data_IF_266181774455
#
_entry.id   IF_266181774455
#
_cell.length_a   1.000
_cell.length_b   1.000
_cell.length_c   1.000
_cell.angle_alpha   90.00
_cell.angle_beta   90.00
_cell.angle_gamma   90.00
#
_symmetry.space_group_name_H-M   'P 1'
#
loop_
_entity.id
_entity.type
_entity.pdbx_description
1 polymer ?
#
# COMPACT_ATOMS: atom_id res chain seq x y z
N UNK A 1 -26.89 -51.13 -16.75
CA UNK A 1 -25.79 -50.32 -16.42
C UNK A 1 -26.70 -48.68 -16.85
N UNK A 2 -27.34 -48.20 -15.70
CA UNK A 2 -28.18 -46.94 -15.52
C UNK A 2 -27.90 -45.58 -14.53
N UNK A 3 -26.87 -46.15 -13.74
CA UNK A 3 -26.70 -45.09 -12.22
C UNK A 3 -25.63 -44.66 -12.35
N UNK A 4 -24.62 -44.85 -13.45
CA UNK A 4 -23.21 -44.11 -12.96
C UNK A 4 -23.73 -42.21 -13.66
N UNK A 5 -25.28 -41.93 -13.58
CA UNK A 5 -25.31 -40.41 -14.23
C UNK A 5 -26.06 -39.87 -12.90
N UNK A 6 -26.45 -39.91 -12.26
CA UNK A 6 -27.00 -39.72 -10.98
C UNK A 6 -26.21 -39.17 -10.25
N UNK A 7 -25.02 -40.45 -9.53
CA UNK A 7 -23.80 -40.13 -9.01
C UNK A 7 -22.91 -39.22 -9.48
N UNK A 8 -23.07 -38.83 -10.72
CA UNK A 8 -22.11 -38.00 -11.85
C UNK A 8 -22.34 -36.54 -11.71
N UNK A 9 -23.76 -36.49 -11.53
CA UNK A 9 -24.48 -34.89 -11.32
C UNK A 9 -24.43 -34.85 -9.92
N UNK A 10 -24.68 -35.44 -9.13
CA UNK A 10 -24.27 -35.30 -7.43
C UNK A 10 -23.08 -34.47 -7.09
N UNK A 11 -22.07 -35.61 -7.36
CA UNK A 11 -20.63 -35.04 -7.55
C UNK A 11 -20.31 -33.80 -8.18
N UNK A 12 -21.12 -33.60 -9.03
CA UNK A 12 -20.85 -32.01 -9.96
C UNK A 12 -21.31 -31.01 -9.18
N UNK A 13 -22.58 -31.17 -8.65
CA UNK A 13 -23.26 -30.21 -7.28
C UNK A 13 -22.51 -29.86 -6.59
N UNK A 14 -21.71 -31.17 -5.77
CA UNK A 14 -21.30 -30.77 -4.89
C UNK A 14 -19.83 -30.23 -4.68
N UNK A 15 -18.95 -30.63 -6.09
CA UNK A 15 -18.19 -29.34 -6.56
C UNK A 15 -18.18 -28.22 -6.90
N UNK A 16 -19.14 -27.60 -7.36
CA UNK A 16 -19.91 -26.26 -7.36
C UNK A 16 -19.86 -25.59 -6.20
N UNK A 17 -21.03 -26.53 -4.88
CA UNK A 17 -20.81 -25.87 -3.82
C UNK A 17 -19.90 -25.20 -3.08
N UNK A 18 -18.59 -26.56 -3.13
CA UNK A 18 -17.47 -26.44 -2.69
C UNK A 18 -16.75 -24.96 -3.36
N UNK A 19 -16.52 -25.33 -4.08
CA UNK A 19 -15.57 -23.52 -4.87
C UNK A 19 -16.66 -22.71 -4.83
N UNK A 20 -17.85 -22.46 -4.59
CA UNK A 20 -18.51 -21.37 -3.92
C UNK A 20 -18.49 -21.02 -2.30
N UNK A 21 -18.14 -22.14 -1.82
CA UNK A 21 -17.57 -21.57 -0.49
C UNK A 21 -15.96 -21.17 -0.34
N UNK A 22 -15.23 -21.86 -1.19
CA UNK A 22 -13.82 -21.46 -1.12
C UNK A 22 -13.90 -20.00 -1.73
N UNK A 23 -14.06 -19.95 -2.67
CA UNK A 23 -14.02 -18.43 -3.44
C UNK A 23 -15.10 -17.10 -2.75
N UNK A 24 -15.70 -17.62 -1.80
CA UNK A 24 -16.49 -16.91 -0.72
C UNK A 24 -15.75 -16.71 0.55
N UNK A 25 -14.85 -17.67 0.72
CA UNK A 25 -13.78 -17.30 2.00
C UNK A 25 -12.54 -17.17 1.90
N UNK A 26 -11.92 -16.99 0.52
CA UNK A 26 -10.48 -16.97 0.30
C UNK A 26 -10.26 -15.28 0.02
N UNK A 27 -9.52 -14.52 0.42
CA UNK A 27 -9.13 -13.45 -0.23
C UNK A 27 -8.74 -13.04 -2.03
N UNK A 28 -9.28 -12.66 -2.55
CA UNK A 28 -9.71 -12.91 -4.35
C UNK A 28 -8.97 -11.69 -4.72
N UNK A 29 -9.49 -10.51 -3.86
CA UNK A 29 -9.00 -9.44 -4.06
C UNK A 29 -7.97 -8.91 -3.46
N UNK A 30 -6.72 -8.25 -3.75
CA UNK A 30 -5.39 -7.88 -3.11
C UNK A 30 -5.42 -6.15 -3.17
N UNK A 31 -5.80 -5.26 -2.21
CA UNK A 31 -5.35 -4.02 -2.80
C UNK A 31 -4.14 -3.53 -1.70
N UNK A 32 -3.08 -3.46 -2.96
CA UNK A 32 -1.54 -2.54 -2.02
C UNK A 32 -1.87 -0.95 -2.91
N UNK A 33 -1.93 0.10 -0.97
CA UNK A 33 -1.90 1.15 -1.36
C UNK A 33 -0.03 1.42 -1.41
N UNK A 34 -0.12 2.67 -2.20
CA UNK A 34 1.31 3.41 -2.44
C UNK A 34 1.24 4.49 -2.82
N UNK A 35 2.23 5.19 -1.58
CA UNK A 35 2.83 6.72 -2.15
C UNK A 35 3.56 7.14 -2.98
N UNK A 36 3.98 8.60 -3.52
CA UNK A 36 5.26 9.07 -4.15
C UNK A 36 6.00 9.38 -3.06
N UNK A 37 7.32 8.90 -3.07
CA UNK A 37 8.24 9.11 -1.84
C UNK A 37 8.55 10.93 -2.03
N UNK A 38 8.56 11.49 -3.42
CA UNK A 38 8.42 12.82 -3.46
C UNK A 38 7.13 14.11 -3.35
N UNK A 39 6.47 13.77 -4.28
CA UNK A 39 5.16 14.60 -4.03
C UNK A 39 4.03 13.92 -3.05
N UNK A 40 4.14 12.56 -2.43
CA UNK A 40 3.01 12.23 -1.79
C UNK A 40 1.60 11.91 -2.61
N UNK A 41 1.75 11.91 -3.71
CA UNK A 41 0.58 11.12 -4.96
C UNK A 41 0.34 10.00 -4.20
N UNK A 42 -1.16 9.53 -3.85
CA UNK A 42 -1.29 8.44 -3.78
C UNK A 42 -1.41 7.49 -5.11
N UNK A 43 -1.27 6.00 -4.74
CA UNK A 43 -1.80 5.21 -5.90
C UNK A 43 -2.33 3.89 -5.15
N UNK A 44 -3.52 3.58 -5.22
CA UNK A 44 -4.15 2.27 -5.11
C UNK A 44 -4.20 0.93 -6.26
N UNK A 45 -3.34 0.21 -5.90
CA UNK A 45 -3.06 -0.98 -7.34
C UNK A 45 -4.10 -2.01 -6.69
N UNK A 46 -4.62 -2.66 -7.03
CA UNK A 46 -6.02 -3.59 -7.23
C UNK A 46 -5.94 -4.68 -7.95
N UNK A 47 -5.17 -6.10 -7.07
CA UNK A 47 -4.88 -7.64 -7.86
C UNK A 47 -5.80 -8.61 -8.00
N UNK A 48 -5.66 -9.52 -8.58
CA UNK A 48 -6.42 -10.85 -8.37
C UNK A 48 -5.25 -11.77 -8.56
N UNK A 49 -5.29 -12.63 -8.04
CA UNK A 49 -4.33 -13.96 -8.21
C UNK A 49 -2.61 -13.09 -8.77
N UNK A 50 -2.30 -12.18 -8.39
CA UNK A 50 -1.04 -11.55 -8.67
C UNK A 50 -1.19 -10.94 -9.99
N UNK A 51 -2.33 -10.81 -10.58
CA UNK A 51 -2.63 -10.01 -11.95
C UNK A 51 -3.06 -8.83 -11.55
N UNK A 52 -2.44 -7.27 -11.68
CA UNK A 52 -3.09 -6.12 -11.64
C UNK A 52 -3.91 -5.99 -12.73
N UNK A 53 -5.56 -5.75 -11.86
CA UNK A 53 -6.56 -5.08 -13.07
C UNK A 53 -6.95 -4.24 -12.67
N UNK A 54 -6.37 -2.79 -11.96
CA UNK A 54 -6.31 -1.19 -12.01
C UNK A 54 -5.45 -0.86 -11.01
N UNK A 55 -4.87 0.08 -11.65
CA UNK A 55 -4.49 1.68 -11.09
C UNK A 55 -5.19 2.75 -10.83
N UNK A 56 -5.54 3.17 -9.62
CA UNK A 56 -6.19 4.25 -9.78
C UNK A 56 -4.80 5.29 -8.85
N UNK A 57 -4.70 7.01 -9.18
CA UNK A 57 -3.71 7.44 -8.33
C UNK A 57 -5.46 8.82 -7.77
N UNK A 58 -4.77 9.02 -6.67
CA UNK A 58 -5.18 10.01 -6.07
C UNK A 58 -4.39 11.44 -5.75
N UNK A 59 -4.89 12.34 -5.83
CA UNK A 59 -4.31 13.52 -5.69
C UNK A 59 -4.56 13.94 -3.84
N UNK A 60 -3.56 14.58 -3.25
CA UNK A 60 -3.53 14.47 -2.06
C UNK A 60 -3.24 15.95 -1.71
N UNK A 61 -3.35 16.27 -0.34
CA UNK A 61 -2.72 17.84 -0.30
C UNK A 61 -1.39 18.18 -0.41
N UNK A 62 -0.36 17.27 -0.02
CA UNK A 62 1.11 17.23 -0.54
C UNK A 62 1.62 17.22 -2.04
N UNK A 63 0.55 16.48 -2.47
CA UNK A 63 1.03 16.44 -4.28
C UNK A 63 0.07 17.30 -4.81
N UNK A 64 -0.53 18.16 -4.47
CA UNK A 64 -1.64 19.05 -4.98
C UNK A 64 -0.39 20.08 -4.84
N UNK A 65 -0.15 20.56 -3.33
CA UNK A 65 1.41 21.99 -2.85
C UNK A 65 2.52 21.32 -3.45
N UNK A 66 3.20 20.08 -3.71
CA UNK A 66 4.41 20.04 -4.33
C UNK A 66 4.34 20.28 -5.65
N UNK A 67 3.01 19.96 -6.61
CA UNK A 67 2.57 20.59 -8.08
C UNK A 67 2.87 21.86 -8.10
N UNK A 68 2.27 22.78 -7.16
CA UNK A 68 2.22 24.10 -7.49
C UNK A 68 3.30 24.43 -7.45
N UNK A 69 4.58 24.04 -6.69
CA UNK A 69 6.17 24.74 -6.22
C UNK A 69 7.06 24.38 -7.39
N UNK A 70 6.52 23.04 -7.58
CA UNK A 70 7.83 22.11 -9.03
C UNK A 70 7.46 21.72 -10.27
N UNK A 71 5.90 21.97 -9.94
CA UNK A 71 5.45 21.10 -11.53
C UNK A 71 4.68 19.80 -11.43
N UNK A 72 4.69 19.00 -12.09
CA UNK A 72 4.34 17.39 -12.08
C UNK A 72 5.48 16.77 -12.92
N UNK A 73 6.70 17.62 -12.95
CA UNK A 73 8.03 16.90 -13.92
C UNK A 73 8.80 16.08 -12.80
N UNK A 74 8.54 14.82 -12.26
CA UNK A 74 9.37 14.16 -11.70
C UNK A 74 8.90 12.51 -11.98
N UNK A 75 9.84 11.63 -11.81
CA UNK A 75 9.60 10.19 -11.85
C UNK A 75 9.07 9.67 -10.50
N UNK A 76 8.07 8.82 -10.57
CA UNK A 76 7.51 8.87 -9.77
C UNK A 76 8.00 7.38 -9.00
N UNK A 77 8.75 7.89 -7.68
CA UNK A 77 9.37 6.39 -7.06
C UNK A 77 8.21 6.02 -5.59
N UNK A 78 7.33 5.25 -6.57
CA UNK A 78 6.37 4.04 -5.46
C UNK A 78 6.69 3.84 -4.47
N UNK A 79 6.48 3.62 -3.04
CA UNK A 79 6.50 3.46 -1.71
C UNK A 79 5.28 2.49 -1.06
N UNK A 80 5.59 1.26 -0.94
CA UNK A 80 4.15 0.42 -0.34
C UNK A 80 3.41 1.02 1.08
N UNK A 81 2.44 1.04 0.89
CA UNK A 81 2.28 1.74 2.43
C UNK A 81 1.75 0.64 3.25
N UNK A 82 1.74 0.95 4.57
CA UNK A 82 1.79 -0.37 5.76
C UNK A 82 0.65 -0.87 5.88
N UNK A 83 -0.65 -0.61 5.11
CA UNK A 83 -1.58 -1.03 4.98
C UNK A 83 -1.74 -2.29 3.42
N UNK A 84 -2.38 -3.68 3.05
CA UNK A 84 -2.51 -4.35 2.42
C UNK A 84 -3.99 -4.87 2.85
N UNK A 85 -4.89 -4.41 2.17
CA UNK A 85 -6.55 -5.21 2.00
C UNK A 85 -6.75 -5.86 1.36
N UNK A 86 -7.51 -7.04 1.63
CA UNK A 86 -7.38 -8.38 1.20
C UNK A 86 -9.24 -8.04 1.34
N UNK A 87 -10.09 -8.61 0.08
CA UNK A 87 -11.37 -8.62 -0.02
C UNK A 87 -11.64 -9.79 -0.97
N UNK A 88 -13.12 -10.90 -0.38
CA UNK A 88 -13.59 -11.96 -1.07
C UNK A 88 -14.40 -11.22 -2.05
N UNK A 89 -15.13 -12.43 -3.10
CA UNK A 89 -16.04 -12.10 -3.77
C UNK A 89 -17.48 -11.27 -3.35
N UNK A 90 -17.13 -11.72 -2.10
CA UNK A 90 -18.50 -10.60 -1.55
C UNK A 90 -18.43 -9.04 -1.19
N UNK A 91 -17.14 -8.91 -1.16
CA UNK A 91 -16.64 -7.88 -0.59
C UNK A 91 -16.72 -7.64 0.55
N UNK A 92 -16.30 -8.80 1.32
CA UNK A 92 -15.57 -8.77 2.70
C UNK A 92 -13.95 -8.46 2.47
N UNK A 93 -14.04 -7.92 3.49
CA UNK A 93 -12.59 -7.01 3.64
C UNK A 93 -11.75 -7.80 5.38
N UNK A 94 -10.47 -8.00 5.01
CA UNK A 94 -9.63 -8.34 6.23
C UNK A 94 -8.54 -7.07 5.67
N UNK A 95 -8.18 -6.11 6.85
CA UNK A 95 -7.22 -5.46 6.85
C UNK A 95 -5.97 -6.10 7.64
N UNK A 96 -4.48 -6.44 6.66
CA UNK A 96 -3.61 -6.66 6.74
C UNK A 96 -2.32 -5.39 6.96
N UNK A 97 -2.13 -5.73 8.50
CA UNK A 97 -0.65 -4.21 8.94
C UNK A 97 0.06 -4.88 8.43
N UNK A 98 0.81 -4.84 7.16
CA UNK A 98 2.29 -5.24 6.87
C UNK A 98 3.37 -4.47 7.88
N UNK A 99 2.98 -3.47 8.49
CA UNK A 99 4.64 -2.92 9.73
C UNK A 99 3.72 -2.01 10.33
N UNK A 100 4.46 -2.61 11.70
CA UNK A 100 4.17 -1.78 13.00
C UNK A 100 3.94 -0.45 13.10
N UNK A 101 2.33 0.08 13.63
CA UNK A 101 2.15 1.33 13.91
C UNK A 101 2.69 2.01 14.37
N UNK A 102 3.48 3.14 13.56
CA UNK A 102 4.64 4.00 14.33
C UNK A 102 6.54 4.34 13.60
N UNK A 103 6.36 2.77 12.15
CA UNK A 103 7.35 2.98 12.12
C UNK A 103 7.55 2.90 10.54
N UNK A 104 7.09 4.38 10.28
CA UNK A 104 6.61 4.21 8.65
C UNK A 104 6.65 6.02 8.75
N UNK A 105 6.90 6.65 7.51
CA UNK A 105 6.67 7.89 7.33
C UNK A 105 4.87 8.34 7.37
N UNK A 106 4.08 7.49 6.84
CA UNK A 106 3.21 7.18 6.75
C UNK A 106 2.23 7.17 7.83
N UNK A 107 2.88 6.53 9.19
CA UNK A 107 2.57 6.93 10.29
C UNK A 107 2.56 8.37 11.03
N UNK A 108 2.56 9.25 10.39
CA UNK A 108 2.66 10.93 10.62
C UNK A 108 1.58 11.52 9.69
N UNK A 109 0.88 12.11 10.64
CA UNK A 109 -0.29 12.75 9.58
C UNK A 109 0.19 13.85 8.45
N UNK A 110 -0.61 13.93 7.85
CA UNK A 110 -0.73 14.54 6.67
C UNK A 110 -0.41 15.80 6.42
N UNK A 111 -0.51 16.56 7.62
CA UNK A 111 -0.28 17.77 7.79
C UNK A 111 1.21 18.01 8.35
N UNK A 112 1.71 16.99 8.59
CA UNK A 112 3.26 16.43 9.54
C UNK A 112 3.97 16.15 8.45
N UNK A 113 3.26 15.23 7.13
CA UNK A 113 4.05 14.98 6.49
C UNK A 113 4.38 16.28 5.31
N UNK A 114 3.53 17.24 5.29
CA UNK A 114 3.43 18.45 4.32
C UNK A 114 4.01 19.21 5.44
N UNK A 115 4.48 19.27 6.37
CA UNK A 115 5.32 20.27 7.21
C UNK A 115 6.89 19.89 6.99
N UNK A 116 7.54 18.32 7.21
CA UNK A 116 8.28 17.56 6.54
C UNK A 116 8.62 18.62 5.34
N UNK A 117 7.91 17.90 4.36
CA UNK A 117 8.40 18.64 2.68
C UNK A 117 8.78 19.97 2.36
N UNK A 118 7.94 20.67 3.53
CA UNK A 118 8.23 22.05 3.91
C UNK A 118 9.27 22.67 3.98
N UNK A 119 9.83 21.97 5.47
CA UNK A 119 10.95 22.10 5.92
C UNK A 119 12.10 21.83 5.14
N UNK A 120 11.96 20.45 4.10
CA UNK A 120 12.90 20.27 3.39
C UNK A 120 13.10 21.28 2.41
N UNK A 121 12.57 22.79 2.31
CA UNK A 121 12.41 23.13 0.58
C UNK A 121 14.51 23.72 1.31
N UNK A 122 14.88 23.51 0.40
CA UNK A 122 16.12 24.22 0.14
C UNK A 122 17.16 22.85 0.92
N UNK A 123 16.95 21.91 1.38
CA UNK A 123 17.82 20.68 0.89
C UNK A 123 18.22 20.00 -0.03
N UNK A 124 19.22 19.40 -0.59
CA UNK A 124 19.44 18.49 -1.84
C UNK A 124 18.02 17.28 -1.54
N UNK A 125 17.75 17.45 -2.74
CA UNK A 125 16.34 16.57 -2.89
C UNK A 125 16.77 14.99 -3.07
N UNK A 126 18.26 14.98 -3.14
CA UNK A 126 18.77 13.71 -3.54
C UNK A 126 18.80 13.13 -1.94
N UNK A 127 19.67 13.78 -1.11
CA UNK A 127 19.44 13.43 0.63
C UNK A 127 17.73 13.24 1.26
N UNK A 128 16.98 14.23 0.52
CA UNK A 128 15.54 13.51 1.02
C UNK A 128 14.76 12.34 0.32
N UNK A 129 15.44 11.85 -0.86
CA UNK A 129 15.19 10.13 -1.39
C UNK A 129 15.87 9.65 -0.48
N UNK A 130 16.90 9.41 0.04
CA UNK A 130 18.00 8.76 0.49
C UNK A 130 16.78 8.24 1.72
N UNK A 131 17.07 9.55 3.05
CA UNK A 131 16.37 9.42 4.14
C UNK A 131 15.05 8.62 3.78
N UNK A 132 14.16 8.67 2.94
CA UNK A 132 12.80 7.89 2.69
C UNK A 132 12.92 6.50 2.55
N UNK A 133 14.48 6.24 0.98
CA UNK A 133 14.51 5.14 1.08
C UNK A 133 15.09 4.40 2.43
N UNK A 134 15.78 4.77 2.85
CA UNK A 134 16.41 4.36 4.14
C UNK A 134 14.99 3.99 5.35
N UNK A 135 14.29 5.07 5.52
CA UNK A 135 13.32 4.28 6.25
C UNK A 135 12.34 3.26 5.76
N UNK A 136 12.29 3.00 4.20
CA UNK A 136 11.36 2.04 3.37
C UNK A 136 11.52 1.36 3.89
N UNK A 137 13.45 0.78 3.77
CA UNK A 137 14.67 -0.39 4.03
C UNK A 137 13.99 -0.94 5.08
N UNK A 138 14.47 -0.56 6.14
CA UNK A 138 13.99 -0.62 7.69
C UNK A 138 13.04 -1.24 7.84
N UNK A 139 11.87 -0.30 7.70
CA UNK A 139 10.64 -0.84 7.72
C UNK A 139 10.25 -2.06 6.78
N UNK A 140 10.58 -2.32 5.39
CA UNK A 140 10.52 -3.71 4.98
C UNK A 140 11.58 -4.81 5.57
N UNK A 141 12.35 -4.59 6.42
CA UNK A 141 13.23 -5.69 7.12
C UNK A 141 12.81 -5.77 8.16
N UNK A 142 11.78 -5.41 8.58
CA UNK A 142 11.59 -5.52 10.20
C UNK A 142 12.04 -4.99 11.19
N UNK A 143 12.85 -3.91 11.03
CA UNK A 143 14.26 -3.20 11.63
C UNK A 143 13.52 -1.90 12.35
N UNK A 144 12.79 -2.50 13.60
CA UNK A 144 12.43 -1.57 14.21
C UNK A 144 13.64 -0.24 14.63
N UNK A 145 14.68 -0.75 15.10
CA UNK A 145 15.32 0.24 15.48
C UNK A 145 15.94 1.52 14.76
N UNK A 146 16.30 0.79 13.59
CA UNK A 146 16.64 1.55 11.57
C UNK A 146 15.32 2.35 11.95
N UNK A 147 14.07 1.76 11.59
CA UNK A 147 12.85 2.50 11.50
C UNK A 147 12.48 3.72 12.13
N UNK A 148 12.52 3.56 13.63
CA UNK A 148 12.31 4.63 14.80
C UNK A 148 13.59 5.58 14.67
N UNK A 149 14.37 5.06 14.74
CA UNK A 149 16.25 6.09 14.68
C UNK A 149 15.71 7.46 12.99
N UNK A 150 15.60 6.52 12.14
CA UNK A 150 15.37 7.79 10.95
C UNK A 150 13.95 8.69 11.17
N UNK A 151 12.91 7.64 11.87
CA UNK A 151 11.87 8.58 12.42
C UNK A 151 12.08 10.01 13.02
N UNK A 152 13.02 9.54 14.53
CA UNK A 152 13.44 10.67 15.18
C UNK A 152 14.38 11.63 14.58
N UNK A 153 15.12 11.13 13.80
CA UNK A 153 16.13 12.25 12.51
C UNK A 153 15.11 13.06 11.82
N UNK A 154 14.23 12.74 11.36
CA UNK A 154 12.59 13.32 10.31
C UNK A 154 11.91 14.35 11.41
N UNK A 155 11.69 13.89 12.51
CA UNK A 155 11.24 15.18 13.70
C UNK A 155 12.18 15.94 14.11
N UNK A 156 13.83 15.18 14.24
CA UNK A 156 14.00 16.75 14.62
C UNK A 156 14.52 17.57 13.71
N UNK A 157 14.45 17.28 11.93
CA UNK A 157 14.40 18.41 11.05
C UNK A 157 12.85 18.95 11.32
N UNK A 158 11.91 18.80 11.90
CA UNK A 158 10.96 19.60 11.85
C UNK A 158 10.59 20.37 12.93
N UNK A 159 11.49 20.61 13.71
CA UNK A 159 11.70 21.62 14.79
C UNK A 159 12.53 22.45 14.02
#
# INVERSE_FOLDING_TARGET
>A
MKNNKFIIFGFLGFAVVLLGIQLSSHPLIESRMYTCGECRLHRDSRRIFSVVISNSTIETKCSSWYKSQYGNDHKHVWILAPLIQYKNINGDGKASITLSKGESLWALSSDEQLQYLKNSIGQDRSIRLEIIKKLYKATLQDDKEAATSTLIEIKQTLK
#
